data_IF_950533404954
#
_entry.id   IF_950533404954
#
_cell.length_a   1.000
_cell.length_b   1.000
_cell.length_c   1.000
_cell.angle_alpha   90.00
_cell.angle_beta   90.00
_cell.angle_gamma   90.00
#
_symmetry.space_group_name_H-M   'P 1'
#
loop_
_entity.id
_entity.type
_entity.pdbx_description
1 polymer ?
#
# COMPACT_ATOMS: atom_id res chain seq x y z
N UNK A 1 4.81 16.60 63.42
CA UNK A 1 5.21 15.83 64.93
C UNK A 1 4.33 14.20 64.56
N UNK A 2 5.12 13.02 64.82
CA UNK A 2 4.61 11.96 64.64
C UNK A 2 2.80 11.58 65.59
N UNK A 3 2.49 10.99 65.43
CA UNK A 3 1.46 9.26 65.95
C UNK A 3 1.19 8.92 65.07
N UNK A 4 1.76 7.20 65.19
CA UNK A 4 1.06 5.94 64.85
C UNK A 4 0.00 5.50 65.13
N UNK A 5 0.23 4.26 64.31
CA UNK A 5 -1.16 3.32 64.21
C UNK A 5 -1.54 2.92 65.13
N UNK A 6 -2.93 2.26 65.05
CA UNK A 6 -2.44 0.96 65.55
C UNK A 6 -3.22 -0.44 64.40
N UNK A 7 -2.98 -1.04 64.25
CA UNK A 7 -2.68 -2.61 63.59
C UNK A 7 -4.19 -3.51 64.32
N UNK A 8 -5.31 -3.72 63.65
CA UNK A 8 -5.87 -4.70 64.21
C UNK A 8 -6.21 -5.56 63.56
N UNK A 9 -6.09 -7.30 63.81
CA UNK A 9 -6.50 -8.09 62.63
C UNK A 9 -7.67 -9.23 62.90
N UNK A 10 -7.81 -9.78 62.09
CA UNK A 10 -8.97 -10.82 61.97
C UNK A 10 -10.17 -10.76 61.92
N UNK A 11 -10.96 -11.16 60.82
CA UNK A 11 -11.55 -12.30 60.69
C UNK A 11 -13.27 -12.51 60.69
N UNK A 12 -14.01 -12.35 60.27
CA UNK A 12 -14.84 -13.26 59.84
C UNK A 12 -15.67 -13.01 58.55
N UNK A 13 -15.95 -14.88 57.91
CA UNK A 13 -16.18 -15.14 56.75
C UNK A 13 -17.82 -14.78 56.45
N UNK A 14 -18.16 -14.29 55.47
CA UNK A 14 -19.60 -14.08 54.65
C UNK A 14 -19.52 -14.39 53.20
N UNK A 15 -19.37 -15.61 53.00
CA UNK A 15 -19.46 -16.33 51.59
C UNK A 15 -20.95 -15.69 50.62
N UNK A 16 -21.15 -14.35 49.91
CA UNK A 16 -22.09 -14.01 49.08
C UNK A 16 -20.82 -14.41 47.64
N UNK A 17 -20.96 -15.58 47.42
CA UNK A 17 -20.96 -16.35 45.95
C UNK A 17 -21.92 -15.63 45.20
N UNK A 18 -21.85 -14.36 44.70
CA UNK A 18 -22.33 -13.28 43.12
C UNK A 18 -21.91 -14.42 42.24
N UNK A 19 -23.41 -15.52 41.82
CA UNK A 19 -22.97 -16.31 40.80
C UNK A 19 -22.94 -14.99 39.22
N UNK A 20 -22.17 -14.57 38.90
CA UNK A 20 -21.78 -14.24 37.56
C UNK A 20 -22.56 -15.14 36.43
N UNK A 21 -23.19 -15.14 35.96
CA UNK A 21 -23.71 -16.07 34.90
C UNK A 21 -22.44 -15.50 33.68
N UNK A 22 -21.63 -16.36 33.39
CA UNK A 22 -21.09 -15.96 32.45
C UNK A 22 -21.93 -15.94 31.26
N UNK A 23 -21.67 -14.06 30.84
CA UNK A 23 -21.82 -13.58 29.60
C UNK A 23 -20.88 -14.38 28.67
N UNK A 24 -20.53 -15.73 28.13
CA UNK A 24 -20.06 -16.28 26.94
C UNK A 24 -20.46 -15.06 26.06
N UNK A 25 -19.10 -13.84 25.82
CA UNK A 25 -18.92 -13.07 24.95
C UNK A 25 -18.56 -14.20 23.94
N UNK A 26 -19.70 -14.43 22.49
CA UNK A 26 -19.09 -14.79 21.34
C UNK A 26 -18.20 -14.04 20.57
N UNK A 27 -17.41 -14.06 20.99
CA UNK A 27 -16.27 -13.76 20.21
C UNK A 27 -16.91 -14.51 18.70
N UNK A 28 -17.16 -13.42 17.85
CA UNK A 28 -17.73 -13.47 16.91
C UNK A 28 -16.52 -13.60 15.99
N UNK A 29 -15.44 -14.47 15.97
CA UNK A 29 -14.26 -14.45 15.11
C UNK A 29 -14.43 -13.90 13.84
N UNK A 30 -14.55 -12.61 13.46
CA UNK A 30 -14.40 -11.83 11.98
C UNK A 30 -12.70 -13.14 11.81
N UNK A 31 -13.54 -14.25 10.83
CA UNK A 31 -12.79 -14.49 10.30
C UNK A 31 -12.90 -13.53 9.18
N UNK A 32 -11.89 -12.64 8.83
CA UNK A 32 -11.47 -11.48 7.97
C UNK A 32 -11.12 -12.50 6.31
N UNK A 33 -11.95 -12.67 5.25
CA UNK A 33 -12.24 -13.17 4.53
C UNK A 33 -10.50 -13.03 3.93
N UNK A 34 -9.60 -13.83 3.89
CA UNK A 34 -8.36 -13.86 3.29
C UNK A 34 -9.02 -14.47 1.85
N UNK A 35 -9.68 -12.80 1.49
CA UNK A 35 -9.64 -12.76 -0.35
C UNK A 35 -8.22 -13.37 -1.00
N UNK A 36 -7.81 -14.24 -1.58
CA UNK A 36 -6.34 -14.82 -1.63
C UNK A 36 -5.84 -13.59 -2.97
N UNK A 37 -4.83 -13.18 -2.92
CA UNK A 37 -4.55 -11.47 -3.37
C UNK A 37 -4.16 -12.31 -4.87
N UNK A 38 -4.22 -11.27 -5.21
CA UNK A 38 -3.60 -11.78 -7.16
C UNK A 38 -2.59 -10.83 -7.61
N UNK A 39 -1.44 -11.85 -8.41
CA UNK A 39 -0.39 -10.81 -8.78
C UNK A 39 -1.12 -10.74 -9.98
N UNK A 40 0.13 -8.94 -10.14
CA UNK A 40 0.12 -9.10 -12.12
C UNK A 40 1.33 -10.07 -12.56
N UNK A 41 0.74 -9.98 -14.03
CA UNK A 41 1.79 -10.40 -15.05
C UNK A 41 2.69 -10.40 -14.38
N UNK A 42 3.97 -11.15 -14.79
CA UNK A 42 5.50 -10.62 -14.68
C UNK A 42 5.74 -9.44 -15.92
N UNK A 43 6.36 -9.07 -15.67
CA UNK A 43 7.57 -8.14 -16.17
C UNK A 43 8.07 -8.92 -17.21
N UNK A 44 8.21 -9.18 -18.72
CA UNK A 44 9.47 -10.12 -19.23
C UNK A 44 10.25 -9.48 -20.08
N UNK A 45 10.27 -7.91 -20.33
CA UNK A 45 11.02 -7.56 -21.30
C UNK A 45 12.43 -7.00 -20.44
N UNK A 46 13.64 -6.69 -21.26
CA UNK A 46 14.70 -6.13 -20.26
C UNK A 46 14.83 -4.94 -20.68
N UNK A 47 15.37 -4.45 -19.34
CA UNK A 47 15.64 -2.68 -19.46
C UNK A 47 16.91 -2.44 -20.07
N UNK A 48 17.25 -1.12 -20.97
CA UNK A 48 18.46 -0.34 -21.04
C UNK A 48 18.54 0.47 -20.05
N UNK A 49 19.86 0.64 -20.16
CA UNK A 49 20.06 2.49 -19.43
C UNK A 49 19.63 3.16 -19.31
N UNK A 50 18.86 3.39 -20.08
CA UNK A 50 18.01 5.20 -20.33
C UNK A 50 16.69 4.48 -19.28
N UNK A 51 16.22 3.46 -19.85
CA UNK A 51 14.62 2.99 -18.61
C UNK A 51 15.07 3.19 -17.26
N UNK A 52 16.48 2.73 -17.54
CA UNK A 52 16.84 2.22 -15.51
C UNK A 52 16.81 3.80 -15.14
N UNK A 53 17.72 4.73 -15.82
CA UNK A 53 17.77 6.01 -15.35
C UNK A 53 16.77 6.88 -15.19
N UNK A 54 15.70 6.77 -16.27
CA UNK A 54 14.23 7.44 -15.92
C UNK A 54 13.62 6.54 -14.79
N UNK A 55 13.50 5.57 -14.82
CA UNK A 55 12.80 5.06 -13.25
C UNK A 55 13.30 5.43 -12.02
N UNK A 56 14.78 5.69 -11.93
CA UNK A 56 15.49 6.12 -10.77
C UNK A 56 15.35 7.25 -10.50
N UNK A 57 15.49 8.70 -11.75
CA UNK A 57 15.19 9.78 -11.57
C UNK A 57 13.45 10.36 -11.44
N UNK A 58 12.48 9.00 -12.01
CA UNK A 58 11.23 9.30 -11.34
C UNK A 58 10.88 9.06 -10.00
N UNK A 59 11.60 7.95 -9.56
CA UNK A 59 11.34 7.57 -8.01
C UNK A 59 11.96 8.51 -7.15
N UNK A 60 13.38 9.09 -7.59
CA UNK A 60 13.73 10.36 -6.87
C UNK A 60 13.12 11.55 -6.77
N UNK A 61 11.96 12.09 -7.75
CA UNK A 61 11.08 12.73 -7.90
C UNK A 61 9.82 12.57 -7.15
N UNK A 62 9.84 11.32 -6.77
CA UNK A 62 8.52 11.28 -5.71
C UNK A 62 7.47 10.79 -7.05
N UNK A 63 7.73 10.93 -8.07
CA UNK A 63 6.43 10.21 -9.08
C UNK A 63 6.31 8.86 -8.73
N UNK A 64 4.65 8.50 -9.11
CA UNK A 64 4.12 7.54 -8.80
C UNK A 64 3.31 6.80 -9.67
N UNK A 65 3.33 4.97 -10.10
CA UNK A 65 2.46 4.83 -11.03
C UNK A 65 1.43 4.15 -10.46
N UNK A 66 0.32 4.73 -10.04
CA UNK A 66 -1.21 3.74 -10.13
C UNK A 66 -1.68 2.62 -10.98
N UNK A 67 -1.98 1.63 -10.59
CA UNK A 67 -1.78 0.38 -11.42
C UNK A 67 -3.25 -0.17 -10.90
N UNK A 68 -3.61 -1.48 -11.32
CA UNK A 68 -4.68 -2.27 -10.88
C UNK A 68 -3.93 -3.47 -11.57
N UNK A 69 -3.96 -5.04 -10.66
CA UNK A 69 -3.04 -6.35 -10.80
C UNK A 69 -3.69 -6.84 -12.29
N UNK A 70 -4.76 -6.90 -12.34
CA UNK A 70 -5.25 -7.29 -13.70
C UNK A 70 -5.35 -6.65 -15.34
N UNK A 71 -4.59 -4.90 -14.86
CA UNK A 71 -4.98 -3.87 -15.89
C UNK A 71 -3.91 -3.94 -17.14
N UNK A 72 -4.32 -4.57 -18.55
CA UNK A 72 -3.31 -4.97 -19.11
C UNK A 72 -2.77 -4.18 -19.85
N UNK A 73 -2.90 -2.65 -19.51
CA UNK A 73 -2.39 -1.26 -20.01
C UNK A 73 -1.38 -0.76 -19.32
N UNK A 74 -1.36 -1.23 -18.04
CA UNK A 74 -0.64 -1.57 -16.56
C UNK A 74 0.71 -1.87 -17.00
N UNK A 75 0.08 -3.45 -17.24
CA UNK A 75 1.79 -4.16 -17.75
C UNK A 75 2.14 -3.66 -18.81
N UNK A 76 1.49 -3.39 -20.08
CA UNK A 76 2.08 -2.65 -21.19
C UNK A 76 3.11 -1.76 -20.78
N UNK A 77 2.81 -0.89 -19.64
CA UNK A 77 3.41 0.43 -19.39
C UNK A 77 4.71 -0.25 -18.34
N UNK A 78 4.73 -1.32 -17.76
CA UNK A 78 5.29 -1.68 -17.07
C UNK A 78 6.35 -2.36 -17.86
N UNK A 79 5.86 -3.48 -19.11
CA UNK A 79 6.93 -3.47 -20.10
C UNK A 79 7.59 -2.42 -21.29
N UNK A 80 7.09 -1.35 -21.23
CA UNK A 80 8.67 -0.61 -21.69
C UNK A 80 9.35 -0.16 -21.02
N UNK A 81 9.16 0.19 -19.35
CA UNK A 81 10.62 -0.33 -18.43
C UNK A 81 11.16 -1.43 -18.84
N UNK A 82 10.36 -2.71 -18.54
CA UNK A 82 11.41 -3.57 -18.10
C UNK A 82 11.59 -3.98 -16.95
N UNK A 83 12.29 -5.48 -16.39
CA UNK A 83 12.49 -5.89 -15.65
C UNK A 83 13.53 -5.11 -14.21
N UNK A 84 14.86 -4.77 -14.59
CA UNK A 84 14.95 -3.57 -14.19
C UNK A 84 14.88 -2.25 -13.48
N UNK A 85 14.39 -1.82 -14.32
CA UNK A 85 14.33 0.14 -14.55
C UNK A 85 12.34 -0.44 -13.25
N UNK A 86 11.57 -1.44 -13.65
CA UNK A 86 10.31 -1.69 -13.07
C UNK A 86 10.56 -1.44 -11.22
N UNK A 87 11.63 -2.50 -10.62
CA UNK A 87 12.48 -2.44 -9.32
C UNK A 87 12.46 -1.34 -9.02
N UNK A 88 12.74 0.28 -9.67
CA UNK A 88 13.16 1.36 -9.37
C UNK A 88 12.19 2.29 -9.36
N UNK A 89 10.73 2.08 -9.76
CA UNK A 89 9.73 2.63 -9.69
C UNK A 89 8.78 2.63 -8.34
N UNK A 90 8.42 3.60 -8.19
CA UNK A 90 6.91 3.57 -7.03
C UNK A 90 5.86 3.24 -7.39
N UNK A 91 5.76 2.02 -7.29
CA UNK A 91 4.07 1.35 -7.77
C UNK A 91 2.73 1.02 -6.63
N UNK A 92 1.74 1.64 -7.36
CA UNK A 92 0.66 2.15 -5.99
C UNK A 92 -0.26 1.26 -6.47
N UNK A 93 -0.33 -0.37 -5.78
CA UNK A 93 -1.51 -1.29 -6.19
C UNK A 93 -2.87 -0.63 -5.57
N UNK A 94 -3.98 -0.09 -6.45
CA UNK A 94 -5.38 0.15 -6.26
C UNK A 94 -6.39 -1.13 -6.18
N UNK A 95 -6.48 -1.78 -6.59
CA UNK A 95 -7.18 -3.15 -6.21
C UNK A 95 -7.32 -3.84 -5.07
N UNK A 96 -7.95 -3.75 -4.19
CA UNK A 96 -8.26 -4.30 -3.07
C UNK A 96 -7.65 -5.94 -3.04
N UNK A 97 -7.98 -6.89 -4.08
CA UNK A 97 -7.51 -7.99 -4.25
C UNK A 97 -6.28 -8.17 -4.29
N UNK A 98 -5.60 -7.13 -5.22
CA UNK A 98 -3.80 -7.25 -5.70
C UNK A 98 -3.09 -7.44 -4.30
N UNK A 99 -1.84 -7.79 -4.77
CA UNK A 99 -0.89 -7.50 -3.79
C UNK A 99 -0.50 -6.62 -3.14
N UNK A 100 -0.69 -6.53 -1.95
CA UNK A 100 -0.41 -5.49 -0.79
C UNK A 100 -1.06 -4.21 -1.21
N UNK A 101 -2.47 -4.04 -1.42
CA UNK A 101 -2.90 -3.26 -2.13
C UNK A 101 -2.84 -1.87 -0.75
N UNK A 102 -3.23 -0.27 -1.41
CA UNK A 102 -2.75 0.86 -1.38
C UNK A 102 -3.84 1.03 -1.73
N UNK A 103 -5.13 0.83 -1.50
CA UNK A 103 -6.95 1.41 -2.25
C UNK A 103 -6.67 3.02 -1.54
N UNK A 104 -6.61 3.18 -0.29
CA UNK A 104 -7.04 4.37 0.25
C UNK A 104 -5.80 5.82 -0.25
N UNK A 105 -4.89 5.25 -0.54
CA UNK A 105 -3.84 5.93 -1.69
C UNK A 105 -4.31 6.48 -3.14
N UNK A 106 -5.01 5.86 -3.54
CA UNK A 106 -5.68 5.69 -4.96
C UNK A 106 -6.92 7.02 -4.78
N UNK A 107 -7.77 6.28 -3.54
CA UNK A 107 -8.56 6.98 -3.70
C UNK A 107 -8.57 8.53 -3.44
N UNK A 108 -7.83 8.97 -2.26
CA UNK A 108 -7.11 9.74 -1.66
C UNK A 108 -6.58 10.93 -2.64
N UNK A 109 -6.17 10.24 -3.97
CA UNK A 109 -5.84 11.00 -5.74
C UNK A 109 -6.53 11.34 -6.17
N UNK A 110 -8.10 10.77 -5.85
CA UNK A 110 -8.70 10.73 -6.93
C UNK A 110 -8.63 9.97 -8.55
N UNK A 111 -7.81 8.85 -8.42
CA UNK A 111 -7.57 8.25 -9.60
C UNK A 111 -8.89 7.38 -10.29
N UNK A 112 -8.95 7.88 -11.44
CA UNK A 112 -10.26 6.97 -12.12
C UNK A 112 -10.28 5.96 -12.72
N UNK A 113 -8.65 6.13 -13.68
CA UNK A 113 -8.17 5.05 -14.63
C UNK A 113 -6.39 4.42 -14.39
N UNK A 114 -6.31 3.33 -15.14
CA UNK A 114 -5.06 2.92 -14.72
C UNK A 114 -4.50 2.69 -16.25
N UNK A 115 -3.22 2.42 -16.01
CA UNK A 115 -2.51 3.24 -15.23
C UNK A 115 -3.06 4.71 -15.31
N UNK A 116 -2.23 5.07 -14.07
CA UNK A 116 -2.17 6.67 -14.02
C UNK A 116 -0.78 7.10 -13.34
N UNK A 117 -0.15 8.44 -13.89
CA UNK A 117 0.90 8.86 -13.17
C UNK A 117 0.74 9.94 -12.15
N UNK A 118 1.23 9.88 -11.42
CA UNK A 118 1.68 11.64 -10.83
C UNK A 118 2.85 11.77 -11.13
N UNK A 119 3.24 13.11 -11.27
CA UNK A 119 4.58 13.54 -11.64
C UNK A 119 4.46 15.09 -11.29
N UNK A 120 5.33 15.26 -10.35
CA UNK A 120 5.07 16.55 -9.96
C UNK A 120 3.92 17.68 -9.55
N UNK A 121 2.88 16.46 -8.59
CA UNK A 121 1.91 16.38 -8.33
C UNK A 121 0.55 16.80 -9.38
N UNK A 122 0.85 16.40 -10.48
CA UNK A 122 0.10 16.36 -11.62
C UNK A 122 -0.21 15.09 -12.07
N UNK A 123 -1.57 14.34 -12.46
CA UNK A 123 -2.44 13.11 -12.53
C UNK A 123 -2.12 13.23 -14.52
N UNK A 124 -1.15 12.61 -14.96
CA UNK A 124 -1.08 11.53 -16.29
C UNK A 124 -1.98 10.44 -16.07
N UNK A 125 -3.23 10.61 -16.70
CA UNK A 125 -4.25 8.96 -17.27
C UNK A 125 -3.20 8.35 -18.42
N UNK A 126 -3.53 7.21 -17.65
CA UNK A 126 -3.39 5.77 -19.38
C UNK A 126 -1.62 5.43 -19.58
N UNK A 127 -1.52 4.66 -20.26
CA UNK A 127 0.14 4.25 -20.34
C UNK A 127 0.74 5.46 -21.70
N UNK A 128 1.41 5.68 -20.89
CA UNK A 128 2.25 6.74 -21.45
C UNK A 128 4.04 5.92 -21.86
N UNK A 129 4.37 6.78 -23.09
CA UNK A 129 5.39 6.36 -23.86
C UNK A 129 6.77 6.89 -22.69
N UNK A 130 7.56 6.46 -23.13
CA UNK A 130 9.04 6.65 -21.95
C UNK A 130 9.32 8.24 -22.68
N UNK A 131 8.95 8.66 -23.61
CA UNK A 131 9.77 9.97 -24.04
C UNK A 131 8.12 11.09 -23.30
N UNK A 132 7.21 10.61 -23.21
CA UNK A 132 6.46 11.68 -22.04
C UNK A 132 6.79 11.49 -20.85
N UNK A 133 6.98 10.42 -20.39
CA UNK A 133 7.25 10.45 -19.01
C UNK A 133 8.73 11.08 -18.59
N UNK A 134 9.76 11.13 -19.73
CA UNK A 134 10.82 11.64 -19.23
C UNK A 134 10.64 13.50 -19.60
N UNK A 135 9.81 13.57 -20.82
CA UNK A 135 8.85 15.59 -20.72
C UNK A 135 8.49 15.60 -19.54
N UNK A 136 7.62 15.16 -18.75
CA UNK A 136 7.11 15.52 -17.48
C UNK A 136 7.54 15.30 -16.15
N UNK A 137 8.58 14.69 -16.26
CA UNK A 137 9.80 14.93 -15.34
C UNK A 137 10.08 15.47 -15.28
N UNK A 138 10.98 16.37 -16.82
CA UNK A 138 11.95 17.13 -16.67
C UNK A 138 13.26 16.29 -16.73
N UNK A 139 13.17 14.99 -17.29
CA UNK A 139 14.44 13.88 -17.53
C UNK A 139 15.43 14.87 -18.56
N UNK A 140 16.37 15.23 -17.76
CA UNK A 140 17.53 15.94 -19.22
C UNK A 140 18.24 14.88 -20.04
N UNK A 141 18.72 13.67 -19.76
CA UNK A 141 18.64 12.72 -20.32
C UNK A 141 18.68 12.67 -22.07
N UNK A 142 19.09 12.33 -23.42
CA UNK A 142 18.45 12.65 -24.46
C UNK A 142 17.13 11.20 -24.71
N UNK A 143 16.09 11.62 -24.27
CA UNK A 143 14.90 10.57 -24.73
C UNK A 143 14.17 10.58 -26.52
#
# INVERSE_FOLDING_TARGET
MKFDHPSTLLASLSLAIASFTSVSALTTQFTESAIAQQAAPAVTTKSGAREIALAKHLRKIGAKLYTAYWCPYCHKQQQRFGVEANRQLEVIECDARGVRPQVQACRSKGIRSYPSWEINGKIYPGNQPLENLARFSQFRDRW
#
